data_IF_329872768937
#
_entry.id   IF_329872768937
#
_cell.length_a   1.000
_cell.length_b   1.000
_cell.length_c   1.000
_cell.angle_alpha   90.00
_cell.angle_beta   90.00
_cell.angle_gamma   90.00
#
_symmetry.space_group_name_H-M   'P 1'
#
loop_
_entity.id
_entity.type
_entity.pdbx_description
1 polymer ?
#
# COMPACT_ATOMS: atom_id res chain seq x y z
N UNK A 1 5.44 -24.83 17.44
CA UNK A 1 4.86 -24.49 16.08
C UNK A 1 4.84 -23.25 15.38
N UNK A 2 5.71 -22.29 15.55
CA UNK A 2 5.27 -20.67 15.28
C UNK A 2 4.61 -20.66 13.64
N UNK A 3 3.54 -20.85 13.27
CA UNK A 3 3.50 -20.71 11.81
C UNK A 3 2.10 -19.73 11.98
N UNK A 4 2.62 -18.66 10.92
CA UNK A 4 1.98 -17.53 11.15
C UNK A 4 1.43 -17.14 9.60
N UNK A 5 0.11 -17.05 9.71
CA UNK A 5 -0.51 -16.61 7.82
C UNK A 5 -0.53 -15.37 7.63
N UNK A 6 -0.18 -15.26 6.37
CA UNK A 6 -0.53 -13.87 5.89
C UNK A 6 -1.73 -14.03 4.57
N UNK A 7 -2.88 -12.79 4.71
CA UNK A 7 -3.75 -13.05 3.60
C UNK A 7 -3.93 -11.59 2.74
N UNK A 8 -3.99 -11.33 1.22
CA UNK A 8 -3.71 -10.50 0.65
C UNK A 8 -5.11 -10.44 0.03
N UNK A 9 -5.71 -9.55 0.07
CA UNK A 9 -7.18 -9.28 -0.41
C UNK A 9 -7.35 -7.93 -1.09
N UNK A 10 -8.14 -7.40 -2.14
CA UNK A 10 -8.90 -6.31 -2.60
C UNK A 10 -9.76 -5.95 -2.36
N UNK A 11 -10.76 -6.54 -1.33
CA UNK A 11 -11.45 -6.32 0.14
C UNK A 11 -12.69 -6.06 -0.79
N UNK A 12 -13.26 -6.31 -2.56
CA UNK A 12 -14.47 -6.86 -2.72
C UNK A 12 -15.38 -7.38 -2.19
N UNK A 13 -15.24 -8.48 -1.65
CA UNK A 13 -15.85 -9.64 -1.05
C UNK A 13 -16.03 -9.92 0.64
N UNK A 14 -14.92 -8.71 1.26
CA UNK A 14 -15.16 -8.97 2.52
C UNK A 14 -16.48 -8.09 2.86
N UNK A 15 -16.71 -9.38 4.23
CA UNK A 15 -18.32 -8.64 4.73
C UNK A 15 -17.88 -9.50 6.56
N UNK A 16 -18.80 -9.40 7.64
CA UNK A 16 -18.57 -8.89 8.61
C UNK A 16 -17.56 -10.51 9.13
N UNK A 17 -18.30 -11.22 8.90
CA UNK A 17 -17.97 -13.03 9.18
C UNK A 17 -16.79 -13.14 8.59
N UNK A 18 -15.89 -12.70 7.40
CA UNK A 18 -14.66 -12.43 6.97
C UNK A 18 -14.14 -11.24 7.55
N UNK A 19 -13.99 -10.05 8.07
CA UNK A 19 -13.37 -9.58 9.08
C UNK A 19 -12.98 -10.12 10.42
N UNK A 20 -14.16 -10.58 10.61
CA UNK A 20 -13.63 -11.53 12.18
C UNK A 20 -12.85 -12.78 11.88
N UNK A 21 -12.85 -13.82 10.78
CA UNK A 21 -12.29 -14.40 10.55
C UNK A 21 -10.59 -14.29 10.53
N UNK A 22 -10.78 -12.91 9.91
CA UNK A 22 -9.53 -12.76 9.54
C UNK A 22 -8.45 -12.31 10.99
N UNK A 23 -9.53 -11.37 11.64
CA UNK A 23 -8.88 -10.95 12.72
C UNK A 23 -8.83 -11.68 13.67
N UNK A 24 -9.35 -12.84 13.44
CA UNK A 24 -9.10 -14.20 14.72
C UNK A 24 -7.78 -14.75 14.12
N UNK A 25 -7.43 -15.34 13.06
CA UNK A 25 -6.81 -16.22 12.34
C UNK A 25 -5.84 -15.54 11.63
N UNK A 26 -5.74 -14.85 11.35
CA UNK A 26 -4.57 -13.95 10.63
C UNK A 26 -3.64 -13.37 11.03
N UNK A 27 -2.39 -13.67 10.97
CA UNK A 27 -1.16 -12.57 11.76
C UNK A 27 -0.44 -11.17 11.25
N UNK A 28 -1.02 -11.61 9.87
CA UNK A 28 -0.78 -10.36 8.85
C UNK A 28 -2.27 -10.05 7.80
N UNK A 29 -2.43 -9.15 7.23
CA UNK A 29 -3.10 -9.09 6.22
C UNK A 29 -2.68 -7.60 5.05
N UNK A 30 -2.80 -7.71 3.93
CA UNK A 30 -2.19 -7.27 3.62
C UNK A 30 -3.03 -6.63 1.75
N UNK A 31 -4.09 -5.25 2.20
CA UNK A 31 -5.41 -4.54 1.86
C UNK A 31 -4.59 -3.68 0.77
N UNK A 32 -5.41 -4.48 -0.57
CA UNK A 32 -4.96 -3.81 -1.44
C UNK A 32 -5.68 -2.26 -2.28
N UNK A 33 -4.70 -1.74 -2.12
CA UNK A 33 -5.61 -0.29 -2.58
C UNK A 33 -4.70 1.01 -2.85
N UNK A 34 -4.62 1.57 -4.00
CA UNK A 34 -4.16 1.70 -5.05
C UNK A 34 -3.53 3.68 -5.14
N UNK A 35 -4.43 3.65 -4.10
CA UNK A 35 -4.31 5.72 -3.59
C UNK A 35 -5.53 6.26 -3.81
N UNK A 36 -5.48 7.65 -3.99
CA UNK A 36 -7.17 8.32 -4.24
C UNK A 36 -7.91 7.00 -4.86
N UNK A 37 -9.20 7.84 -4.80
CA UNK A 37 -10.47 6.97 -5.36
C UNK A 37 -10.41 7.26 -6.84
N UNK A 38 -10.27 8.12 -7.28
CA UNK A 38 -9.49 8.35 -8.96
C UNK A 38 -8.83 6.79 -9.47
N UNK A 39 -7.94 6.90 -9.27
CA UNK A 39 -6.40 6.29 -9.06
C UNK A 39 -6.63 4.61 -8.84
N UNK A 40 -7.51 4.68 -7.76
CA UNK A 40 -7.84 3.21 -7.52
C UNK A 40 -8.99 2.53 -8.40
N UNK A 41 -9.79 3.96 -8.68
CA UNK A 41 -10.94 3.08 -9.33
C UNK A 41 -10.48 2.85 -10.97
N UNK A 42 -9.56 3.49 -11.54
CA UNK A 42 -9.24 3.28 -12.75
C UNK A 42 -8.30 1.97 -13.08
N UNK A 43 -7.22 1.48 -11.92
CA UNK A 43 -6.89 0.35 -11.72
C UNK A 43 -7.69 -0.98 -11.12
N UNK A 44 -8.26 -0.31 -10.72
CA UNK A 44 -9.09 -1.45 -9.64
C UNK A 44 -10.74 -1.20 -9.74
N UNK A 45 -11.37 -1.39 -11.02
CA UNK A 45 -12.35 -1.00 -11.85
C UNK A 45 -13.61 -2.83 -11.52
N UNK A 46 -14.25 -2.70 -10.87
CA UNK A 46 -15.72 -3.90 -10.57
C UNK A 46 -16.06 -4.87 -12.12
N UNK A 47 -16.60 -5.54 -11.58
CA UNK A 47 -16.87 -6.41 -12.81
C UNK A 47 -18.03 -5.57 -13.77
N UNK A 48 -18.90 -4.79 -13.55
CA UNK A 48 -19.47 -3.61 -14.24
C UNK A 48 -19.07 -2.13 -14.23
N UNK A 49 -18.02 -2.29 -14.71
CA UNK A 49 -16.99 -0.95 -14.70
C UNK A 49 -17.06 -0.13 -13.79
N UNK A 50 -17.73 -0.08 -12.65
CA UNK A 50 -17.72 0.54 -11.67
C UNK A 50 -16.22 0.59 -10.71
N UNK A 51 -16.14 1.78 -10.00
CA UNK A 51 -15.08 2.15 -9.02
C UNK A 51 -15.61 1.51 -8.14
N UNK A 52 -14.17 0.77 -7.48
CA UNK A 52 -14.40 0.07 -6.24
C UNK A 52 -13.70 0.44 -4.84
N UNK A 53 -13.28 1.63 -4.93
CA UNK A 53 -12.50 2.68 -3.60
C UNK A 53 -13.92 3.04 -2.51
N UNK A 54 -15.29 3.19 -3.07
CA UNK A 54 -16.03 3.47 -1.84
C UNK A 54 -16.71 2.17 -1.45
N UNK A 55 -16.66 1.23 -2.11
CA UNK A 55 -17.01 -0.87 -1.84
C UNK A 55 -15.80 -0.88 -0.47
N UNK A 56 -14.45 -0.67 -1.01
CA UNK A 56 -13.85 -1.43 0.23
C UNK A 56 -12.80 -0.56 0.85
N UNK A 57 -12.94 1.09 0.72
CA UNK A 57 -12.30 1.47 2.27
C UNK A 57 -13.07 1.89 3.57
N UNK A 58 -14.42 1.85 3.59
CA UNK A 58 -15.12 1.38 5.09
C UNK A 58 -14.86 -0.07 4.83
N UNK A 59 -14.80 -0.94 4.38
CA UNK A 59 -14.43 -2.48 4.68
C UNK A 59 -12.83 -2.47 5.32
N UNK A 60 -12.27 -1.96 4.61
CA UNK A 60 -10.67 -1.85 5.11
C UNK A 60 -10.68 -0.86 6.67
N UNK A 61 -11.19 -0.03 7.16
CA UNK A 61 -11.50 0.67 7.87
C UNK A 61 -12.13 -0.06 9.43
N UNK A 62 -12.92 -0.96 8.86
CA UNK A 62 -13.70 -1.43 9.78
C UNK A 62 -13.00 -2.71 10.18
N UNK A 63 -12.05 -3.60 9.02
CA UNK A 63 -11.14 -4.53 9.64
C UNK A 63 -9.93 -4.10 10.51
N UNK A 64 -9.30 -2.84 10.46
CA UNK A 64 -8.52 -2.39 11.07
C UNK A 64 -8.99 -1.92 12.27
N UNK A 65 -9.85 -1.13 12.28
CA UNK A 65 -10.67 -0.61 14.16
C UNK A 65 -10.91 -1.94 14.80
N UNK A 66 -11.71 -3.02 14.04
CA UNK A 66 -11.54 -4.48 15.08
C UNK A 66 -10.11 -5.49 15.32
N UNK A 67 -9.15 -4.94 14.91
CA UNK A 67 -7.97 -5.99 14.57
C UNK A 67 -7.50 -5.65 15.74
N UNK A 68 -6.79 -6.93 16.33
CA UNK A 68 -5.72 -7.12 17.64
C UNK A 68 -4.93 -6.54 17.35
N UNK A 69 -4.22 -5.27 18.56
CA UNK A 69 -2.89 -4.30 18.36
C UNK A 69 -1.70 -5.37 18.24
N UNK A 70 -1.75 -6.96 18.45
CA UNK A 70 -0.46 -7.59 18.43
C UNK A 70 -0.45 -8.21 16.72
N UNK A 71 -1.32 -7.81 16.12
CA UNK A 71 -1.25 -8.17 14.21
C UNK A 71 -0.93 -6.90 13.70
N UNK A 72 -0.60 -7.84 12.50
CA UNK A 72 -0.43 -6.59 11.39
C UNK A 72 -1.08 -6.25 10.05
N UNK A 73 -1.22 -5.10 9.68
CA UNK A 73 -1.44 -5.26 8.23
C UNK A 73 -0.78 -3.87 7.85
N UNK A 74 -0.92 -4.29 6.30
CA UNK A 74 -0.79 -3.29 5.14
C UNK A 74 -1.45 -2.60 4.70
N UNK A 75 -1.50 -1.39 3.81
CA UNK A 75 -2.38 -1.03 2.47
C UNK A 75 -1.31 -1.11 1.77
N UNK A 76 -1.62 -1.73 0.86
CA UNK A 76 -0.65 -1.78 -0.37
C UNK A 76 -1.49 -1.54 -1.66
N UNK A 77 -0.38 -0.72 -2.11
CA UNK A 77 -0.85 0.14 -3.33
C UNK A 77 0.21 -0.23 -4.56
N UNK A 78 -0.20 0.07 -5.48
CA UNK A 78 0.50 0.37 -6.81
C UNK A 78 0.88 1.95 -7.53
N UNK A 79 1.57 3.14 -7.95
CA UNK A 79 1.93 3.59 -8.89
C UNK A 79 2.50 3.14 -10.21
N UNK A 80 1.92 4.22 -11.06
CA UNK A 80 1.86 3.67 -12.86
C UNK A 80 2.49 5.00 -13.31
N UNK A 81 2.64 5.33 -14.47
CA UNK A 81 3.11 5.95 -15.22
C UNK A 81 1.88 6.92 -15.56
N UNK A 82 0.89 6.48 -15.13
CA UNK A 82 -0.55 7.85 -15.24
C UNK A 82 -0.81 8.16 -14.16
N UNK A 83 0.34 7.20 -12.95
CA UNK A 83 -0.04 8.63 -11.93
C UNK A 83 1.25 8.67 -10.92
N UNK A 84 1.92 9.32 -11.51
CA UNK A 84 3.47 9.66 -11.41
C UNK A 84 3.56 10.41 -10.04
N UNK A 85 2.34 11.22 -9.80
CA UNK A 85 2.01 11.89 -7.94
C UNK A 85 1.74 11.17 -7.23
N UNK A 86 2.29 9.94 -6.77
CA UNK A 86 2.06 8.96 -6.16
C UNK A 86 2.10 9.67 -4.57
N UNK A 87 2.60 10.75 -4.36
CA UNK A 87 2.87 11.36 -2.99
C UNK A 87 1.62 11.35 -2.45
N UNK A 88 0.61 12.07 -3.59
CA UNK A 88 -0.96 12.19 -3.28
C UNK A 88 -1.35 10.99 -2.30
N UNK A 89 -1.45 9.89 -2.93
CA UNK A 89 -1.49 8.53 -2.71
C UNK A 89 -1.24 8.00 -1.37
N UNK A 90 -0.14 7.96 -1.29
CA UNK A 90 0.56 7.95 0.17
C UNK A 90 0.14 8.86 0.99
N UNK A 91 -0.19 10.14 0.62
CA UNK A 91 -1.11 11.14 2.01
C UNK A 91 -2.39 11.33 1.92
N UNK A 92 -3.05 10.42 1.19
CA UNK A 92 -4.51 10.17 0.79
C UNK A 92 -4.50 8.85 2.03
N UNK A 93 -3.61 7.59 2.04
CA UNK A 93 -3.73 6.60 3.02
C UNK A 93 -3.26 7.41 4.33
N UNK A 94 -2.74 7.86 4.69
CA UNK A 94 -2.42 8.57 6.12
C UNK A 94 -3.65 9.88 6.63
N UNK A 95 -4.31 10.04 5.65
CA UNK A 95 -5.63 11.07 5.56
C UNK A 95 -6.61 10.13 6.43
N UNK A 96 -6.58 9.18 5.71
CA UNK A 96 -7.76 8.23 6.10
C UNK A 96 -7.39 7.34 7.55
N UNK A 97 -6.52 7.67 7.72
CA UNK A 97 -5.90 7.21 9.36
C UNK A 97 -5.11 6.05 8.92
N UNK A 98 -4.72 5.07 8.48
CA UNK A 98 -3.74 4.25 7.95
C UNK A 98 -2.50 4.22 8.29
N UNK A 99 -2.06 3.47 9.11
CA UNK A 99 -0.57 4.31 9.81
C UNK A 99 0.19 3.30 8.96
N UNK A 100 0.26 2.04 8.28
CA UNK A 100 1.37 1.00 7.65
C UNK A 100 0.71 0.90 6.33
N UNK A 101 1.53 2.01 5.19
CA UNK A 101 1.22 1.69 3.79
C UNK A 101 2.60 1.40 3.52
N UNK A 102 2.67 0.98 1.64
CA UNK A 102 3.28 1.05 0.72
C UNK A 102 2.72 0.97 -0.42
N UNK A 103 3.46 2.23 -1.26
CA UNK A 103 2.78 2.32 -2.91
C UNK A 103 4.15 1.47 -3.59
N UNK A 104 3.93 0.55 -4.71
CA UNK A 104 5.29 0.11 -5.10
C UNK A 104 4.90 0.48 -6.70
N UNK A 105 6.50 0.66 -7.65
CA UNK A 105 5.93 0.75 -9.25
C UNK A 105 5.78 -0.31 -9.72
N UNK A 106 4.32 0.26 -10.46
CA UNK A 106 4.72 -1.30 -11.61
C UNK A 106 5.58 -1.55 -12.27
N UNK A 107 6.24 -2.46 -12.18
CA UNK A 107 7.28 -3.58 -13.12
C UNK A 107 6.88 -4.26 -14.17
N UNK A 108 7.06 -4.05 -15.59
CA UNK A 108 6.75 -4.81 -16.32
C UNK A 108 7.70 -4.37 -17.18
N UNK A 109 7.37 -4.75 -19.19
CA UNK A 109 8.56 -4.74 -19.67
C UNK A 109 8.12 -3.20 -20.72
N UNK A 110 8.48 -3.22 -22.32
CA UNK A 110 8.13 -1.99 -22.71
C UNK A 110 6.65 -2.11 -23.25
N UNK A 111 6.04 -3.45 -23.55
CA UNK A 111 4.74 -3.77 -23.99
C UNK A 111 3.38 -3.05 -22.77
N UNK A 112 3.94 -3.45 -21.87
CA UNK A 112 2.76 -3.11 -20.65
C UNK A 112 2.72 -1.36 -20.86
N UNK A 113 1.46 -0.81 -20.89
CA UNK A 113 1.35 0.47 -21.06
C UNK A 113 1.33 1.35 -19.89
N UNK A 114 1.55 0.86 -18.72
CA UNK A 114 1.68 1.48 -17.06
C UNK A 114 2.50 0.87 -16.60
N UNK A 115 3.46 0.33 -17.32
CA UNK A 115 5.29 0.13 -16.86
C UNK A 115 5.79 1.81 -16.92
N UNK A 116 6.46 2.12 -15.33
CA UNK A 116 7.56 3.14 -15.78
C UNK A 116 8.25 3.13 -16.34
N UNK A 117 9.00 4.31 -17.00
CA UNK A 117 10.06 4.06 -18.47
C UNK A 117 11.36 4.92 -17.59
N UNK A 118 12.46 4.97 -18.32
CA UNK A 118 13.20 6.05 -18.36
C UNK A 118 12.94 7.18 -18.10
N UNK A 119 12.27 7.82 -19.34
CA UNK A 119 11.72 9.03 -19.39
C UNK A 119 10.67 9.72 -18.11
N UNK A 120 10.49 8.26 -17.39
CA UNK A 120 9.38 9.07 -16.47
C UNK A 120 10.13 9.20 -14.73
N UNK A 121 11.58 8.76 -15.09
CA UNK A 121 12.52 8.51 -13.67
C UNK A 121 12.88 10.01 -12.94
N UNK A 122 12.78 11.19 -13.76
CA UNK A 122 13.36 12.47 -13.06
C UNK A 122 11.74 12.94 -12.34
N UNK A 123 10.79 12.56 -12.81
CA UNK A 123 9.30 12.90 -11.82
C UNK A 123 9.30 11.77 -10.53
N UNK A 124 9.50 10.69 -10.92
CA UNK A 124 9.61 9.98 -9.69
C UNK A 124 10.49 9.86 -8.55
N UNK A 125 11.53 10.88 -9.06
CA UNK A 125 13.01 11.22 -8.31
C UNK A 125 12.58 12.64 -7.06
N UNK A 126 11.90 13.48 -8.16
CA UNK A 126 11.10 15.03 -7.86
C UNK A 126 10.35 14.45 -6.82
N UNK A 127 9.04 13.54 -6.94
CA UNK A 127 7.77 13.07 -6.32
C UNK A 127 8.34 11.96 -4.96
N UNK A 128 9.37 11.68 -5.04
CA UNK A 128 9.67 11.28 -3.81
C UNK A 128 10.47 11.86 -2.94
N UNK A 129 10.87 13.66 -3.28
CA UNK A 129 11.79 14.22 -2.32
C UNK A 129 9.73 14.85 -1.78
N UNK A 130 9.77 15.14 -2.65
CA UNK A 130 8.41 16.22 -2.19
C UNK A 130 7.40 15.05 -1.03
N UNK A 131 7.19 13.75 -1.31
CA UNK A 131 6.87 12.64 -0.31
C UNK A 131 7.76 12.79 0.93
N UNK A 132 9.33 13.03 0.54
CA UNK A 132 9.65 13.09 2.14
C UNK A 132 9.99 14.25 2.98
N UNK A 133 9.83 15.50 2.03
CA UNK A 133 9.20 16.62 3.04
C UNK A 133 7.45 16.59 3.69
N UNK A 134 6.76 16.18 2.76
CA UNK A 134 5.21 15.74 3.18
C UNK A 134 5.11 14.85 4.51
N UNK A 135 6.09 13.77 4.66
CA UNK A 135 6.33 12.68 5.19
C UNK A 135 6.65 13.22 6.64
N UNK A 136 7.68 14.41 6.87
CA UNK A 136 8.61 14.98 8.04
C UNK A 136 7.95 15.91 8.53
N UNK A 137 7.16 16.27 7.78
CA UNK A 137 5.82 17.12 8.16
C UNK A 137 4.82 16.50 9.33
N UNK A 138 4.22 15.86 8.56
CA UNK A 138 3.88 14.28 9.36
C UNK A 138 3.80 14.09 10.99
N UNK A 139 5.30 13.55 10.34
CA UNK A 139 6.39 13.27 11.95
C UNK A 139 6.14 14.55 13.12
N UNK A 140 6.52 15.54 12.25
CA UNK A 140 6.39 16.76 13.47
C UNK A 140 5.24 17.21 14.58
N UNK A 141 4.05 16.76 13.45
CA UNK A 141 2.66 17.00 13.79
C UNK A 141 2.25 15.58 14.80
N UNK A 142 3.54 14.84 14.97
CA UNK A 142 2.52 13.86 15.69
C UNK A 142 2.28 12.18 15.24
N UNK A 143 1.49 12.45 13.76
CA UNK A 143 0.97 11.25 13.33
C UNK A 143 2.07 9.76 13.24
N UNK A 144 1.28 9.05 13.79
CA UNK A 144 1.97 7.77 13.89
C UNK A 144 1.50 7.28 12.04
N UNK A 145 2.00 7.71 11.04
CA UNK A 145 2.49 7.06 9.61
C UNK A 145 3.65 6.48 9.39
N UNK A 146 3.68 5.44 8.73
CA UNK A 146 4.86 4.61 8.35
C UNK A 146 4.67 4.33 6.75
N UNK A 147 5.61 4.89 6.01
CA UNK A 147 5.84 4.58 4.49
C UNK A 147 6.36 3.44 4.63
N UNK A 148 6.52 1.99 4.07
CA UNK A 148 7.51 1.50 3.80
C UNK A 148 8.85 1.50 3.29
N UNK A 149 8.82 2.56 1.94
CA UNK A 149 10.50 2.99 1.57
C UNK A 149 11.01 3.45 2.34
N UNK A 150 10.42 4.50 3.50
CA UNK A 150 11.15 5.46 4.34
C UNK A 150 11.68 4.48 5.70
N UNK A 151 10.94 3.01 6.03
CA UNK A 151 11.35 2.36 6.73
C UNK A 151 13.13 2.15 6.92
N UNK A 152 13.83 2.77 7.23
CA UNK A 152 15.58 2.40 6.77
C UNK A 152 15.97 2.07 8.50
N UNK A 153 16.15 0.76 8.27
CA UNK A 153 17.15 0.21 9.20
C UNK A 153 18.29 0.27 9.14
N UNK A 154 18.83 1.08 9.85
CA UNK A 154 20.28 1.54 9.87
C UNK A 154 21.13 0.13 10.64
N UNK A 155 20.83 -0.32 11.53
CA UNK A 155 21.48 -1.56 12.01
C UNK A 155 21.28 -2.95 11.20
N UNK A 156 20.15 -3.07 10.31
CA UNK A 156 20.30 -4.16 9.93
C UNK A 156 20.77 -4.58 9.06
N UNK A 157 21.05 -5.53 8.63
CA UNK A 157 22.30 -6.28 7.15
C UNK A 157 21.03 -6.32 6.36
N UNK A 158 21.93 -5.93 5.19
CA UNK A 158 21.26 -6.96 3.68
C UNK A 158 20.28 -7.73 3.56
N UNK A 159 19.21 -7.53 3.10
CA UNK A 159 18.02 -8.39 2.87
C UNK A 159 18.25 -9.26 2.59
N UNK A 160 18.11 -10.60 3.09
CA UNK A 160 18.17 -11.64 2.51
C UNK A 160 17.89 -12.50 1.60
N UNK A 161 16.45 -12.09 1.34
CA UNK A 161 15.50 -12.58 0.50
C UNK A 161 15.92 -12.09 -1.00
N UNK A 162 16.29 -10.67 -0.38
CA UNK A 162 17.14 -10.25 -1.81
C UNK A 162 17.95 -10.42 -2.44
N UNK A 163 19.19 -10.83 -1.75
CA UNK A 163 20.40 -11.76 -1.91
C UNK A 163 20.27 -12.64 -2.54
N UNK A 164 19.18 -13.17 -1.95
CA UNK A 164 19.27 -15.03 -2.51
C UNK A 164 17.96 -15.23 -3.55
N UNK A 165 17.14 -14.21 -3.88
CA UNK A 165 15.60 -14.87 -4.51
C UNK A 165 15.88 -13.96 -5.64
N UNK A 166 16.75 -13.04 -5.77
CA UNK A 166 16.54 -11.77 -6.50
C UNK A 166 15.04 -11.69 -7.25
N UNK A 167 14.52 -10.76 -5.96
CA UNK A 167 12.99 -10.51 -5.72
C UNK A 167 13.24 -9.09 -6.07
N UNK A 168 13.28 -8.71 -7.34
CA UNK A 168 12.78 -7.22 -7.73
C UNK A 168 12.43 -6.22 -6.79
N UNK A 169 12.19 -5.71 -6.20
CA UNK A 169 11.30 -4.52 -5.41
C UNK A 169 11.93 -3.38 -5.41
#
# INVERSE_FOLDING_TARGET
KNIRFTITTNGILLDDEKIEYINENMHNVVLSLDGRKEVNDNMRPTLNDKGSHDIILPKFKKLIETRPKDKYYYIRGTFTRENLDFSEDVMHFANEGFALTSVEPVVGDESNPYALREEDMPKVFEEYENLAVKYADMLKEGKDFKFFHFMIDINGGPCVAKRLSGCGS
#
